data_IF_287783472099
#
_entry.id   IF_287783472099
#
_cell.length_a   1.000
_cell.length_b   1.000
_cell.length_c   1.000
_cell.angle_alpha   90.00
_cell.angle_beta   90.00
_cell.angle_gamma   90.00
#
_symmetry.space_group_name_H-M   'P 1'
#
loop_
_entity.id
_entity.type
_entity.pdbx_description
1 polymer ?
#
# COMPACT_ATOMS: atom_id res chain seq x y z
N UNK A 1 -15.93 14.46 -8.12
CA UNK A 1 -15.43 13.07 -8.51
C UNK A 1 -13.70 13.72 -7.32
N UNK A 2 -13.49 12.19 -7.13
CA UNK A 2 -11.92 12.32 -6.22
C UNK A 2 -11.13 11.48 -6.19
N UNK A 3 -10.21 12.09 -6.40
CA UNK A 3 -8.47 11.14 -6.35
C UNK A 3 -8.00 10.71 -5.11
N UNK A 4 -7.55 9.76 -5.61
CA UNK A 4 -6.32 9.73 -4.42
C UNK A 4 -4.91 10.52 -4.69
N UNK A 5 -4.51 11.11 -3.46
CA UNK A 5 -3.97 12.22 -3.86
C UNK A 5 -2.47 11.96 -2.78
N UNK A 6 -2.68 11.35 -2.00
CA UNK A 6 -1.30 10.72 -1.10
C UNK A 6 -1.60 9.52 -0.36
N UNK A 7 -0.55 8.90 -0.33
CA UNK A 7 -0.33 8.12 0.26
C UNK A 7 1.08 7.43 1.63
N UNK A 8 0.29 6.70 2.39
CA UNK A 8 1.48 6.94 3.61
C UNK A 8 1.03 5.39 4.77
N UNK A 9 2.18 5.42 5.36
CA UNK A 9 1.96 3.88 6.31
C UNK A 9 1.60 4.36 7.78
N UNK A 10 1.20 3.83 8.59
CA UNK A 10 1.19 3.99 9.99
C UNK A 10 1.60 3.26 10.13
N UNK A 11 2.61 2.97 11.67
CA UNK A 11 3.14 2.06 12.29
C UNK A 11 1.84 1.98 13.87
N UNK A 12 1.58 0.66 13.89
CA UNK A 12 0.79 0.58 15.20
C UNK A 12 1.08 -0.57 16.20
N UNK A 13 0.86 -0.41 17.05
CA UNK A 13 1.20 -1.77 18.45
C UNK A 13 -0.09 -2.90 18.80
N UNK A 14 -1.21 -2.61 17.40
CA UNK A 14 -2.34 -3.60 18.05
C UNK A 14 -2.77 -3.84 16.26
N UNK A 15 -3.09 -5.36 16.44
CA UNK A 15 -3.32 -6.18 15.45
C UNK A 15 -5.00 -5.21 14.61
N UNK A 16 -5.80 -4.95 15.42
CA UNK A 16 -7.10 -3.93 14.82
C UNK A 16 -6.76 -2.36 14.75
N UNK A 17 -5.75 -2.24 15.03
CA UNK A 17 -4.80 -0.60 14.13
C UNK A 17 -5.60 0.23 14.99
N UNK A 18 -6.59 0.12 16.16
CA UNK A 18 -7.41 1.02 16.94
C UNK A 18 -6.53 2.01 17.76
N UNK A 19 -5.30 1.71 18.01
CA UNK A 19 -4.36 2.60 18.27
C UNK A 19 -3.47 3.72 17.16
N UNK A 20 -3.75 3.63 15.62
CA UNK A 20 -3.16 4.07 14.94
C UNK A 20 -4.38 5.20 14.38
N UNK A 21 -4.05 6.37 14.41
CA UNK A 21 -4.49 8.02 14.08
C UNK A 21 -3.93 8.64 13.10
N UNK A 22 -4.28 8.06 11.69
CA UNK A 22 -4.21 8.87 10.04
C UNK A 22 -4.17 10.32 10.75
N UNK A 23 -3.33 10.93 9.97
CA UNK A 23 -2.98 12.14 9.92
C UNK A 23 -4.90 12.89 9.08
N UNK A 24 -4.71 14.31 9.77
CA UNK A 24 -5.61 15.02 9.35
C UNK A 24 -5.91 14.97 7.75
N UNK A 25 -6.89 14.62 7.48
CA UNK A 25 -7.17 14.70 6.17
C UNK A 25 -7.41 12.90 5.13
N UNK A 26 -6.28 12.27 6.16
CA UNK A 26 -6.40 10.65 5.47
C UNK A 26 -7.82 9.78 5.99
N UNK A 27 -7.95 9.01 5.19
CA UNK A 27 -8.31 7.69 5.85
C UNK A 27 -7.25 6.31 5.75
N UNK A 28 -7.52 5.83 6.78
CA UNK A 28 -6.93 4.55 7.36
C UNK A 28 -7.77 3.44 5.93
N UNK A 29 -6.84 2.26 5.43
CA UNK A 29 -6.97 0.80 5.36
C UNK A 29 -7.17 -0.05 6.33
N UNK A 30 -8.04 -0.73 7.30
CA UNK A 30 -8.28 -1.57 8.28
C UNK A 30 -7.43 -2.69 8.08
N UNK A 31 -6.82 -2.89 7.53
CA UNK A 31 -6.09 -4.52 7.07
C UNK A 31 -4.72 -4.21 7.49
N UNK A 32 -4.08 -5.08 8.42
CA UNK A 32 -2.72 -5.38 8.70
C UNK A 32 -1.95 -6.00 7.04
N UNK A 33 -0.88 -5.05 6.95
CA UNK A 33 0.08 -5.16 5.99
C UNK A 33 0.78 -6.39 6.45
N UNK A 34 0.96 -6.68 7.79
CA UNK A 34 1.66 -8.29 8.06
C UNK A 34 1.00 -8.89 8.25
N UNK A 35 -0.69 -9.15 7.66
CA UNK A 35 -1.00 -10.15 8.76
C UNK A 35 -0.61 -11.53 8.40
N UNK A 36 -1.06 -12.31 9.28
CA UNK A 36 -0.41 -13.49 9.35
C UNK A 36 1.21 -14.01 9.35
N UNK A 37 1.62 -12.91 9.51
CA UNK A 37 2.96 -13.40 9.60
C UNK A 37 3.68 -13.19 10.26
N UNK A 38 3.31 -12.40 11.86
CA UNK A 38 3.32 -12.07 12.92
C UNK A 38 4.86 -10.76 13.26
N UNK A 39 4.94 -9.92 12.25
CA UNK A 39 5.42 -8.81 12.51
C UNK A 39 4.92 -7.72 13.07
N UNK A 40 5.25 -6.46 12.57
CA UNK A 40 4.75 -4.96 13.11
C UNK A 40 3.35 -4.92 12.90
N UNK A 41 2.42 -3.85 13.51
CA UNK A 41 1.79 -3.72 13.14
C UNK A 41 1.68 -2.56 11.99
N UNK A 42 1.12 -2.58 10.65
CA UNK A 42 0.90 -2.01 9.32
C UNK A 42 -0.39 -1.55 8.61
N UNK A 43 -0.51 -0.40 8.59
CA UNK A 43 -1.23 -0.02 7.63
C UNK A 43 -1.50 1.08 6.62
N UNK A 44 -2.17 1.06 5.58
CA UNK A 44 -2.39 1.92 4.46
C UNK A 44 -3.08 3.57 4.78
N UNK A 45 -2.80 4.64 4.58
CA UNK A 45 -3.68 5.29 4.82
C UNK A 45 -3.49 6.64 3.76
N UNK A 46 -4.49 7.24 2.80
CA UNK A 46 -4.53 7.41 2.31
C UNK A 46 -5.47 8.67 1.69
N UNK A 47 -4.81 10.02 1.38
CA UNK A 47 -5.22 11.01 1.28
C UNK A 47 -6.22 11.42 -0.07
N UNK A 48 -7.51 11.83 -0.26
CA UNK A 48 -8.45 12.93 -1.03
C UNK A 48 -8.27 13.82 -1.75
N UNK A 49 -8.08 13.97 -3.24
CA UNK A 49 -8.62 15.80 -3.50
C UNK A 49 -9.38 15.57 -4.65
N UNK A 50 -10.03 16.57 -4.75
CA UNK A 50 -10.89 17.17 -6.25
C UNK A 50 -10.15 17.40 -7.32
N UNK A 51 -8.87 17.71 -7.24
CA UNK A 51 -7.82 18.55 -8.08
C UNK A 51 -6.94 17.15 -8.62
N UNK A 52 -7.35 16.63 -9.76
CA UNK A 52 -6.76 15.99 -10.84
C UNK A 52 -5.23 16.03 -10.69
N UNK A 53 -4.78 17.07 -11.12
CA UNK A 53 -3.38 16.99 -10.68
C UNK A 53 -2.85 16.79 -9.83
N UNK A 54 -3.56 16.60 -8.87
CA UNK A 54 -3.06 15.91 -7.52
C UNK A 54 -2.61 14.20 -7.45
N UNK A 55 -3.53 13.76 -8.30
CA UNK A 55 -3.87 12.48 -8.13
C UNK A 55 -2.51 11.61 -8.51
N UNK A 56 -2.39 10.62 -7.57
CA UNK A 56 -1.53 9.29 -7.66
C UNK A 56 -2.03 9.15 -9.00
N UNK A 57 -1.09 8.28 -9.84
CA UNK A 57 -1.40 7.94 -11.07
C UNK A 57 -0.57 6.47 -11.57
N UNK A 58 0.56 6.26 -10.38
CA UNK A 58 0.82 4.47 -10.64
C UNK A 58 1.51 5.10 -9.57
N UNK A 59 1.20 3.53 -8.65
CA UNK A 59 1.96 2.73 -7.09
C UNK A 59 3.06 1.14 -7.61
N UNK A 60 3.96 1.21 -7.09
CA UNK A 60 5.40 0.64 -7.56
C UNK A 60 5.37 -0.24 -6.06
N UNK A 61 5.78 -1.78 -5.64
CA UNK A 61 6.37 -2.21 -5.23
C UNK A 61 8.02 -2.58 -5.53
N UNK A 62 9.07 -2.30 -4.15
CA UNK A 62 10.57 -2.44 -4.76
C UNK A 62 10.46 -4.06 -3.65
N UNK A 63 11.37 -4.85 -3.56
CA UNK A 63 11.82 -5.78 -2.51
C UNK A 63 13.00 -6.31 -2.50
N UNK A 64 13.39 -6.22 -1.28
CA UNK A 64 14.76 -6.28 -1.07
C UNK A 64 15.31 -4.91 -0.62
N UNK A 65 16.68 -4.42 -0.79
CA UNK A 65 17.00 -3.05 -0.93
C UNK A 65 15.79 -1.72 -0.69
N UNK A 66 16.60 -0.88 -0.30
CA UNK A 66 16.10 0.56 0.01
C UNK A 66 15.96 0.92 -1.29
N UNK A 67 14.88 0.71 -2.06
CA UNK A 67 14.76 1.69 -3.71
C UNK A 67 15.66 2.78 -3.76
N UNK A 68 16.59 3.49 -4.45
CA UNK A 68 16.71 4.63 -5.38
C UNK A 68 15.67 4.74 -6.24
N UNK A 69 14.70 5.86 -5.53
CA UNK A 69 13.38 5.94 -6.25
C UNK A 69 13.56 6.30 -7.87
N UNK A 70 12.97 5.61 -9.24
CA UNK A 70 12.91 6.19 -10.15
C UNK A 70 12.51 7.92 -10.30
N UNK A 71 12.75 8.45 -11.43
CA UNK A 71 12.42 10.00 -11.99
C UNK A 71 10.71 9.32 -11.18
N UNK A 72 10.28 11.02 -10.93
CA UNK A 72 8.82 10.95 -10.79
C UNK A 72 8.81 10.49 -9.60
N UNK A 73 9.30 9.51 -9.29
CA UNK A 73 8.14 8.67 -8.09
C UNK A 73 8.54 9.18 -6.86
N UNK A 74 8.23 8.82 -5.68
CA UNK A 74 8.00 9.28 -4.00
C UNK A 74 7.91 7.88 -2.97
N UNK A 75 9.17 7.68 -2.70
CA UNK A 75 9.23 6.16 -1.90
C UNK A 75 8.57 6.81 -0.11
N UNK A 76 7.69 6.08 0.04
CA UNK A 76 7.40 5.61 1.37
C UNK A 76 8.50 4.66 2.21
N UNK A 77 8.69 5.65 3.55
CA UNK A 77 10.23 5.43 3.89
C UNK A 77 9.52 4.63 5.28
N UNK A 78 9.31 3.09 4.70
CA UNK A 78 8.67 2.43 5.98
C UNK A 78 9.13 0.82 5.05
N UNK A 79 9.39 -0.18 5.69
CA UNK A 79 9.87 -1.23 5.09
C UNK A 79 8.11 -2.30 5.74
N UNK A 80 7.29 -2.41 4.70
CA UNK A 80 6.25 -2.60 4.51
C UNK A 80 6.32 -4.13 5.22
N UNK A 81 7.13 -4.75 5.21
CA UNK A 81 7.13 -6.16 5.67
C UNK A 81 8.10 -5.83 7.29
N UNK A 82 8.24 -4.95 7.55
CA UNK A 82 9.37 -5.32 9.01
C UNK A 82 8.85 -6.09 10.24
N UNK A 83 9.84 -6.71 10.80
CA UNK A 83 9.61 -7.39 12.08
C UNK A 83 9.33 -8.71 11.35
N UNK A 84 8.78 -9.17 10.45
CA UNK A 84 8.27 -10.48 9.86
C UNK A 84 9.27 -11.38 10.01
N UNK A 85 8.94 -12.61 9.34
CA UNK A 85 9.67 -14.07 9.35
C UNK A 85 10.89 -13.91 9.14
N UNK A 86 11.64 -15.13 9.68
CA UNK A 86 13.30 -15.22 9.11
C UNK A 86 13.70 -15.00 8.07
N UNK A 87 12.50 -15.13 6.70
CA UNK A 87 13.41 -15.41 5.17
C UNK A 87 12.13 -13.91 4.57
N UNK A 88 12.14 -12.94 5.43
CA UNK A 88 11.00 -11.88 4.70
C UNK A 88 12.09 -11.34 3.61
N UNK A 89 11.34 -10.45 3.26
CA UNK A 89 12.19 -9.62 2.23
C UNK A 89 11.48 -8.09 2.67
N UNK A 90 12.41 -7.17 2.29
CA UNK A 90 11.65 -5.84 2.66
C UNK A 90 11.15 -5.47 1.73
N UNK A 91 10.07 -4.85 1.22
CA UNK A 91 9.31 -4.40 0.62
C UNK A 91 8.91 -2.59 1.23
N UNK A 92 9.19 -1.75 -0.04
CA UNK A 92 9.13 -0.61 -0.23
C UNK A 92 7.59 -0.11 -1.55
N UNK A 93 7.17 0.71 -0.91
CA UNK A 93 5.91 1.43 -1.44
C UNK A 93 6.65 2.48 -2.50
N UNK A 94 6.19 3.08 -3.56
CA UNK A 94 6.79 4.31 -4.10
C UNK A 94 5.21 4.88 -4.97
N UNK A 95 5.43 5.51 -5.00
CA UNK A 95 4.41 6.30 -5.80
C UNK A 95 4.35 7.35 -6.77
N UNK A 96 4.05 8.11 -7.61
CA UNK A 96 3.89 9.09 -8.66
C UNK A 96 2.96 9.44 -9.44
N UNK A 97 2.54 10.98 -9.68
CA UNK A 97 1.79 11.75 -9.44
C UNK A 97 1.67 12.25 -11.43
N UNK A 98 2.52 11.43 -11.60
CA UNK A 98 2.74 11.47 -13.97
C UNK A 98 2.00 10.88 -14.26
N UNK A 99 1.07 11.83 -15.49
CA UNK A 99 0.06 11.55 -15.61
C UNK A 99 0.29 9.78 -17.24
N UNK A 100 2.25 10.28 -17.00
CA UNK A 100 2.66 9.46 -18.70
C UNK A 100 2.53 8.13 -17.59
N UNK A 101 2.83 7.90 -16.53
CA UNK A 101 2.60 6.89 -15.89
C UNK A 101 1.36 5.48 -15.74
N UNK A 102 0.13 6.75 -15.54
CA UNK A 102 -1.06 6.19 -15.42
C UNK A 102 -2.12 7.00 -15.49
N UNK A 103 -3.45 6.36 -15.09
CA UNK A 103 -4.43 7.25 -15.50
C UNK A 103 -4.76 6.97 -13.28
N UNK A 104 -5.59 8.62 -13.47
CA UNK A 104 -5.81 9.33 -11.89
C UNK A 104 -6.49 8.10 -11.02
N UNK A 105 -5.95 7.23 -9.73
CA UNK A 105 -6.66 6.41 -9.09
C UNK A 105 -7.61 7.00 -8.17
N UNK A 106 -8.76 6.19 -7.98
CA UNK A 106 -9.75 6.83 -7.19
C UNK A 106 -10.27 6.03 -6.29
N UNK A 107 -9.72 5.09 -5.85
CA UNK A 107 -9.82 3.87 -4.91
C UNK A 107 -8.55 3.17 -4.63
N UNK A 108 -8.71 2.68 -3.28
CA UNK A 108 -7.47 1.72 -2.64
C UNK A 108 -8.29 0.93 -1.79
N UNK A 109 -7.62 -0.32 -1.54
CA UNK A 109 -7.79 -1.12 -0.95
C UNK A 109 -6.88 -2.10 -0.69
N UNK A 110 -7.02 -2.57 0.67
CA UNK A 110 -5.52 -3.98 0.89
C UNK A 110 -6.77 -5.11 0.68
N UNK A 111 -6.32 -6.48 0.32
CA UNK A 111 -6.35 -7.26 0.53
C UNK A 111 -5.54 -8.58 1.26
N UNK A 112 -5.89 -9.06 2.49
CA UNK A 112 -5.09 -9.94 2.89
C UNK A 112 -5.77 -11.37 3.24
N UNK A 113 -4.96 -12.70 2.92
CA UNK A 113 -5.83 -13.85 2.54
C UNK A 113 -5.41 -15.25 1.58
N UNK A 114 -5.95 -16.21 1.01
CA UNK A 114 -5.27 -16.86 0.29
C UNK A 114 -4.25 -16.22 -1.26
N UNK A 115 -3.71 -16.52 -1.64
CA UNK A 115 -3.19 -16.20 -3.11
C UNK A 115 -4.36 -16.99 -3.87
N UNK A 116 -4.30 -15.97 -5.46
CA UNK A 116 -4.35 -16.59 -6.53
C UNK A 116 -6.30 -16.12 -6.37
N UNK A 117 -6.94 -15.25 -5.28
CA UNK A 117 -8.20 -15.04 -5.96
C UNK A 117 -7.84 -13.50 -6.76
N UNK A 118 -9.27 -13.66 -8.18
CA UNK A 118 -9.12 -12.60 -8.57
C UNK A 118 -9.83 -11.19 -8.40
N UNK A 119 -9.06 -10.24 -8.13
CA UNK A 119 -10.26 -9.19 -7.43
C UNK A 119 -11.40 -8.44 -8.37
N UNK A 120 -12.78 -8.43 -8.07
CA UNK A 120 -13.86 -8.14 -9.17
C UNK A 120 -13.75 -6.62 -9.26
N UNK A 121 -14.44 -6.51 -10.90
CA UNK A 121 -14.75 -5.17 -11.04
C UNK A 121 -15.19 -4.83 -10.19
N UNK A 122 -14.90 -2.99 -10.01
CA UNK A 122 -14.20 -2.03 -11.06
C UNK A 122 -12.28 -2.69 -10.35
N UNK A 123 -12.39 -3.52 -9.25
CA UNK A 123 -10.91 -2.95 -8.91
C UNK A 123 -9.98 -3.78 -9.51
N UNK A 124 -8.19 -3.43 -9.36
CA UNK A 124 -7.19 -4.34 -10.53
C UNK A 124 -6.46 -4.40 -8.83
N UNK A 125 -5.51 -5.26 -9.04
CA UNK A 125 -4.49 -5.75 -8.43
C UNK A 125 -3.20 -5.40 -8.54
N UNK A 126 -2.42 -4.91 -7.44
CA UNK A 126 -1.01 -4.76 -8.22
C UNK A 126 -0.37 -6.23 -7.84
N UNK A 127 0.41 -7.11 -8.16
CA UNK A 127 0.83 -8.28 -7.91
C UNK A 127 1.74 -8.52 -6.72
N UNK A 128 2.77 -8.05 -6.42
CA UNK A 128 3.49 -7.70 -5.14
C UNK A 128 2.68 -8.65 -3.93
N UNK A 129 3.20 -9.58 -3.30
CA UNK A 129 2.78 -10.37 -1.99
C UNK A 129 3.73 -8.91 -1.05
N UNK A 130 3.10 -8.52 0.04
CA UNK A 130 3.33 -7.24 0.74
C UNK A 130 4.16 -8.29 1.74
N UNK A 131 3.92 -9.30 2.07
CA UNK A 131 4.20 -10.25 3.23
C UNK A 131 5.02 -11.15 2.43
N UNK A 132 6.05 -11.08 0.90
CA UNK A 132 6.79 -12.26 0.80
C UNK A 132 8.02 -12.50 1.40
N UNK A 133 7.88 -13.46 1.36
CA UNK A 133 8.76 -14.61 2.51
C UNK A 133 8.57 -14.15 4.27
N UNK A 134 7.56 -13.87 4.43
CA UNK A 134 7.32 -13.72 6.15
C UNK A 134 6.28 -14.88 6.39
N UNK A 135 6.30 -15.79 5.79
CA UNK A 135 5.19 -17.08 6.01
C UNK A 135 3.84 -16.62 6.33
N UNK A 136 3.13 -15.61 6.18
CA UNK A 136 1.70 -15.14 6.48
C UNK A 136 0.99 -15.34 5.65
N UNK A 137 -0.55 -14.52 5.09
CA UNK A 137 -1.24 -14.25 4.43
C UNK A 137 -0.68 -13.70 3.17
N UNK A 138 -1.22 -14.16 1.79
CA UNK A 138 -0.98 -12.92 0.65
C UNK A 138 -1.40 -11.65 0.65
N UNK A 139 -0.64 -10.79 1.22
CA UNK A 139 -1.18 -9.35 1.51
C UNK A 139 -1.15 -8.53 0.10
N UNK A 140 -2.12 -8.08 -0.77
CA UNK A 140 -1.40 -7.06 -1.78
C UNK A 140 -2.53 -5.84 -2.00
N UNK A 141 -2.27 -5.09 -2.58
CA UNK A 141 -2.79 -3.49 -2.94
C UNK A 141 -3.89 -3.89 -4.14
N UNK A 142 -4.96 -3.33 -3.78
CA UNK A 142 -5.97 -3.27 -4.70
C UNK A 142 -6.32 -1.84 -5.55
N UNK A 143 -6.94 -1.38 -6.54
CA UNK A 143 -6.95 0.42 -6.97
C UNK A 143 -8.20 -0.02 -7.92
N UNK A 144 -8.79 1.32 -8.30
CA UNK A 144 -9.60 1.74 -9.29
C UNK A 144 -8.69 3.18 -9.87
N UNK A 145 -9.22 2.80 -11.32
CA UNK A 145 -8.47 4.20 -11.39
C UNK A 145 -10.52 5.09 -12.49
N UNK A 146 -10.19 6.39 -12.95
CA UNK A 146 -11.05 6.66 -13.41
C UNK A 146 -10.72 7.07 -15.06
#
# INVERSE_FOLDING_TARGET
MTYISDLTVLDGTKPDGSDTVPPTGYTKIWVDLNSGAHGDYLYFAYATSSDRKKAITDIQFSVGDKPTPPSGYQPIDTDLNKNTGKHRKAIWALFTRDPIAGGPLTGLRVHAGQAGSTPQPPWFSIDQDLNEGADGDYVRLLYTTS
#
